data_IF_264118520427
#
_entry.id   IF_264118520427
#
_cell.length_a   1.000
_cell.length_b   1.000
_cell.length_c   1.000
_cell.angle_alpha   90.00
_cell.angle_beta   90.00
_cell.angle_gamma   90.00
#
_symmetry.space_group_name_H-M   'P 1'
#
loop_
_entity.id
_entity.type
_entity.pdbx_description
1 polymer ?
#
# COMPACT_ATOMS: atom_id res chain seq x y z
N UNK A 1 2.11 5.34 25.71
CA UNK A 1 1.85 5.46 24.90
C UNK A 1 0.43 5.24 24.14
N UNK A 2 -0.05 6.26 23.58
CA UNK A 2 -1.19 5.86 22.86
C UNK A 2 -1.07 4.77 21.62
N UNK A 3 -2.01 3.88 21.37
CA UNK A 3 -2.20 2.58 19.94
C UNK A 3 -2.54 2.99 19.08
N UNK A 4 -1.43 2.98 18.34
CA UNK A 4 -1.48 3.51 17.14
C UNK A 4 -2.62 2.52 16.16
N UNK A 5 -3.75 3.08 15.70
CA UNK A 5 -4.88 2.49 14.98
C UNK A 5 -4.80 1.05 14.09
N UNK A 6 -5.35 0.19 13.74
CA UNK A 6 -4.76 -0.72 13.10
C UNK A 6 -4.97 -0.62 11.51
N UNK A 7 -5.98 0.61 11.56
CA UNK A 7 -6.69 0.95 9.99
C UNK A 7 -6.37 2.58 10.04
N UNK A 8 -7.24 3.09 8.80
CA UNK A 8 -7.19 4.16 8.59
C UNK A 8 -8.76 4.35 8.73
N UNK A 9 -9.42 5.15 9.02
CA UNK A 9 -11.19 4.87 8.44
C UNK A 9 -11.15 6.49 8.09
N UNK A 10 -11.70 6.89 6.84
CA UNK A 10 -11.79 8.01 6.19
C UNK A 10 -13.24 8.32 6.80
N UNK A 11 -14.00 9.43 7.32
CA UNK A 11 -15.02 10.10 7.06
C UNK A 11 -15.34 10.74 5.67
N UNK A 12 -16.33 10.68 5.29
CA UNK A 12 -17.23 11.51 4.73
C UNK A 12 -18.26 12.37 5.25
N UNK A 13 -18.26 13.84 5.50
CA UNK A 13 -18.99 14.48 5.68
C UNK A 13 -20.08 14.87 5.04
N UNK A 14 -20.41 14.47 3.45
CA UNK A 14 -21.40 14.79 2.80
C UNK A 14 -22.42 14.38 2.67
N UNK A 15 -22.09 12.79 2.85
CA UNK A 15 -22.94 11.84 2.43
C UNK A 15 -22.76 10.56 4.26
N UNK A 16 -22.24 11.10 5.53
CA UNK A 16 -21.96 10.75 6.42
C UNK A 16 -21.50 9.23 6.78
N UNK A 17 -20.92 8.98 5.34
CA UNK A 17 -20.56 7.30 5.37
C UNK A 17 -19.46 7.00 5.73
N UNK A 18 -18.53 6.25 6.17
CA UNK A 18 -17.08 5.77 6.79
C UNK A 18 -16.54 4.92 5.82
N UNK A 19 -15.01 5.25 5.05
CA UNK A 19 -14.36 4.15 4.19
C UNK A 19 -13.33 3.45 5.33
N UNK A 20 -13.06 2.78 4.69
CA UNK A 20 -11.88 1.96 5.25
C UNK A 20 -10.90 0.82 4.12
N UNK A 21 -10.11 1.21 3.82
CA UNK A 21 -8.97 0.83 3.10
C UNK A 21 -8.18 -0.42 3.68
N UNK A 22 -8.22 -2.16 3.02
CA UNK A 22 -7.05 -2.83 4.04
C UNK A 22 -6.14 -3.01 3.09
N UNK A 23 -4.82 -2.92 3.62
CA UNK A 23 -3.36 -2.54 2.33
C UNK A 23 -2.94 -4.14 3.08
N UNK A 24 -2.67 -4.93 1.71
CA UNK A 24 -2.32 -6.00 1.24
C UNK A 24 -0.72 -5.89 0.58
N UNK A 25 0.14 -6.43 1.28
CA UNK A 25 1.32 -6.33 0.56
C UNK A 25 1.74 -6.68 -0.09
N UNK A 26 1.79 -5.73 -1.21
CA UNK A 26 2.47 -6.03 -2.97
C UNK A 26 1.12 -5.61 -4.33
N UNK A 27 0.29 -4.97 -3.13
CA UNK A 27 -1.14 -5.42 -4.17
C UNK A 27 -1.16 -3.88 -4.56
N UNK A 28 -0.09 -3.06 -5.17
CA UNK A 28 -0.43 -1.53 -5.66
C UNK A 28 -0.28 -0.59 -4.80
N UNK A 29 0.09 -0.70 -3.02
CA UNK A 29 -0.86 -0.11 -2.04
C UNK A 29 0.12 1.58 -2.08
N UNK A 30 1.55 1.13 -2.32
CA UNK A 30 1.56 2.89 -2.59
C UNK A 30 0.51 3.72 -3.57
N UNK A 31 0.31 3.36 -4.66
CA UNK A 31 -0.64 3.76 -5.69
C UNK A 31 -1.86 4.04 -4.90
N UNK A 32 -2.78 3.14 -4.55
CA UNK A 32 -3.72 3.20 -3.76
C UNK A 32 -3.69 4.95 -2.41
N UNK A 33 -2.02 4.73 -1.65
CA UNK A 33 -1.98 5.65 -0.43
C UNK A 33 -2.33 7.12 -1.53
N UNK A 34 -1.64 7.18 -2.51
CA UNK A 34 -1.65 8.71 -3.70
C UNK A 34 -2.94 8.97 -3.70
N UNK A 35 -3.54 7.72 -4.02
CA UNK A 35 -4.71 7.80 -5.01
C UNK A 35 -5.69 8.29 -3.52
N UNK A 36 -5.71 8.30 -2.36
CA UNK A 36 -6.28 8.00 -0.93
C UNK A 36 -6.11 9.68 -0.66
N UNK A 37 -4.57 10.30 -0.84
CA UNK A 37 -4.15 11.21 -0.38
C UNK A 37 -4.20 12.61 -0.95
N UNK A 38 -4.83 11.96 -2.66
CA UNK A 38 -5.10 12.92 -3.20
C UNK A 38 -6.84 13.38 -2.93
N UNK A 39 -7.18 12.44 -2.91
CA UNK A 39 -9.10 12.68 -2.44
C UNK A 39 -8.94 13.30 -1.19
N UNK A 40 -8.18 13.30 -0.48
CA UNK A 40 -8.02 13.91 0.56
C UNK A 40 -7.55 15.65 0.94
N UNK A 41 -6.82 15.80 -0.27
CA UNK A 41 -6.21 17.06 -0.86
C UNK A 41 -4.87 17.31 0.25
N UNK A 42 -4.44 15.89 0.43
CA UNK A 42 -3.01 16.31 1.37
C UNK A 42 -1.85 15.98 0.28
N UNK A 43 -1.73 15.98 -1.02
CA UNK A 43 -0.69 15.90 -1.97
C UNK A 43 0.69 16.47 -2.02
N UNK A 44 0.67 17.37 -1.22
CA UNK A 44 1.46 18.60 -1.22
C UNK A 44 2.48 18.29 0.49
N UNK A 45 1.53 17.23 1.37
CA UNK A 45 2.30 16.67 2.22
C UNK A 45 2.86 15.17 2.07
N UNK A 46 2.47 14.49 1.29
CA UNK A 46 3.54 13.44 1.03
C UNK A 46 4.41 13.65 -0.24
N UNK A 47 5.28 12.50 -0.31
CA UNK A 47 6.21 12.29 -0.99
C UNK A 47 6.49 10.55 -1.54
N UNK A 48 7.09 9.99 -2.42
CA UNK A 48 7.56 8.56 -2.81
C UNK A 48 9.14 8.77 -2.79
N UNK A 49 9.68 8.16 -1.73
CA UNK A 49 11.45 8.14 -1.28
C UNK A 49 11.52 7.13 -2.07
N UNK A 50 10.58 6.33 -1.53
CA UNK A 50 11.36 4.72 -1.35
C UNK A 50 11.13 4.15 -3.20
N UNK A 51 10.12 4.68 -3.42
CA UNK A 51 10.38 4.43 -5.04
C UNK A 51 11.35 4.89 -5.62
N UNK A 52 12.20 5.67 -5.98
CA UNK A 52 12.85 6.36 -6.17
C UNK A 52 14.68 6.31 -5.98
N UNK A 53 14.32 5.70 -4.38
CA UNK A 53 15.75 5.44 -3.87
C UNK A 53 15.37 4.03 -3.43
N UNK A 54 16.63 3.19 -3.36
CA UNK A 54 16.36 2.01 -2.59
C UNK A 54 17.03 2.86 -0.98
N UNK A 55 16.73 1.53 0.29
CA UNK A 55 16.62 2.03 1.23
C UNK A 55 18.21 2.47 1.56
N UNK A 56 19.17 1.40 0.89
CA UNK A 56 20.29 1.38 1.26
C UNK A 56 21.33 2.81 1.34
N UNK A 57 20.17 3.07 -0.09
CA UNK A 57 20.95 4.45 -0.60
C UNK A 57 20.26 5.95 -0.21
N UNK A 58 19.53 5.66 0.45
CA UNK A 58 19.10 6.84 1.43
C UNK A 58 19.98 7.81 2.25
N UNK A 59 20.68 8.72 2.33
CA UNK A 59 21.47 9.17 2.63
C UNK A 59 20.96 10.43 3.59
N UNK A 60 21.52 10.97 4.52
CA UNK A 60 20.83 11.96 4.96
C UNK A 60 20.83 13.41 4.12
N UNK A 61 21.52 13.92 3.26
CA UNK A 61 21.69 14.87 2.26
C UNK A 61 20.25 14.68 1.34
N UNK A 62 20.43 13.00 1.09
CA UNK A 62 18.87 12.83 0.01
C UNK A 62 17.85 13.20 0.93
N UNK A 63 17.66 12.84 2.37
CA UNK A 63 16.94 12.69 3.44
C UNK A 63 16.18 14.31 3.49
N UNK A 64 17.48 14.85 3.99
CA UNK A 64 17.14 16.56 3.73
C UNK A 64 16.66 17.30 2.50
N UNK A 65 16.43 16.58 1.42
CA UNK A 65 15.81 17.67 0.26
C UNK A 65 14.23 17.05 0.47
N UNK A 66 13.62 16.40 1.05
CA UNK A 66 12.34 15.84 1.69
C UNK A 66 11.79 16.70 3.14
N UNK A 67 12.70 17.34 3.58
CA UNK A 67 12.30 17.48 4.72
C UNK A 67 10.92 19.02 4.43
N UNK A 68 10.16 18.21 5.66
CA UNK A 68 9.23 18.64 5.84
C UNK A 68 7.38 17.99 5.08
N UNK A 69 7.63 17.22 4.21
CA UNK A 69 7.18 15.90 3.94
C UNK A 69 7.15 14.73 4.35
N UNK A 70 5.86 14.52 4.46
CA UNK A 70 5.97 12.80 4.76
C UNK A 70 6.28 11.71 3.83
N UNK A 71 6.64 10.98 4.28
CA UNK A 71 7.08 9.70 3.09
C UNK A 71 5.74 8.84 2.81
N UNK A 72 5.00 8.32 1.72
CA UNK A 72 3.69 7.83 1.77
C UNK A 72 3.56 6.33 2.30
N UNK A 73 4.87 5.82 2.09
CA UNK A 73 4.62 4.65 3.62
C UNK A 73 4.01 4.65 4.87
N UNK A 74 4.08 6.43 5.55
CA UNK A 74 3.92 6.10 6.76
C UNK A 74 2.23 6.88 6.35
N UNK A 75 1.52 7.24 5.19
CA UNK A 75 0.31 7.42 4.97
C UNK A 75 -0.74 6.58 6.08
N UNK A 76 -0.69 5.55 5.72
CA UNK A 76 -1.47 4.36 6.39
C UNK A 76 -0.31 3.56 7.89
N UNK A 77 -1.35 3.22 8.70
CA UNK A 77 -0.73 2.42 9.56
C UNK A 77 -0.19 1.27 9.21
N UNK A 78 0.94 0.71 10.17
CA UNK A 78 1.71 -0.49 9.47
C UNK A 78 0.43 -1.57 9.47
N UNK A 79 1.11 -2.51 8.60
CA UNK A 79 0.52 -3.53 8.00
C UNK A 79 0.13 -4.53 9.15
N UNK A 80 -1.14 -4.72 9.52
CA UNK A 80 -1.92 -6.02 10.54
C UNK A 80 -2.45 -6.92 10.46
N UNK A 81 -2.34 -7.91 10.70
CA UNK A 81 -2.88 -9.32 10.30
C UNK A 81 -4.44 -9.13 10.41
N UNK A 82 -5.09 -9.31 9.32
CA UNK A 82 -6.62 -9.04 9.22
C UNK A 82 -7.36 -9.20 10.11
N UNK A 83 -8.19 -7.84 10.54
CA UNK A 83 -9.44 -7.91 11.69
C UNK A 83 -10.69 -6.95 10.89
N UNK A 84 -11.66 -7.74 11.39
CA UNK A 84 -12.57 -7.10 10.87
C UNK A 84 -13.07 -5.67 11.88
N UNK A 85 -13.26 -4.74 10.92
CA UNK A 85 -13.46 -2.73 11.20
C UNK A 85 -14.98 -2.54 10.84
N UNK A 86 -15.53 -1.68 11.94
CA UNK A 86 -16.87 -0.90 11.76
C UNK A 86 -16.86 -0.04 10.87
N UNK A 87 -17.23 -0.19 9.72
CA UNK A 87 -17.35 0.93 8.24
C UNK A 87 -18.31 1.00 7.94
N UNK A 88 -19.05 1.53 7.12
CA UNK A 88 -19.99 1.86 6.20
C UNK A 88 -19.65 0.89 4.82
N UNK A 89 -18.33 1.57 4.24
CA UNK A 89 -17.53 1.23 2.71
C UNK A 89 -16.20 0.13 3.46
N UNK A 90 -16.01 -0.87 2.74
CA UNK A 90 -14.82 -1.59 2.98
C UNK A 90 -14.12 -1.82 1.76
N UNK A 91 -12.65 -1.26 1.65
CA UNK A 91 -12.71 -1.60 0.36
C UNK A 91 -10.76 -2.41 0.06
N UNK A 92 -10.59 -3.43 -0.55
CA UNK A 92 -9.29 -3.45 -0.99
C UNK A 92 -8.85 -4.03 -2.53
N UNK A 93 -7.40 -3.99 -2.60
CA UNK A 93 -7.07 -4.64 -3.75
C UNK A 93 -6.62 -5.94 -3.62
N UNK A 94 -7.00 -7.22 -4.35
CA UNK A 94 -6.28 -8.55 -4.81
C UNK A 94 -5.02 -8.64 -6.10
N UNK A 95 -4.42 -9.14 -6.04
CA UNK A 95 -3.54 -9.25 -6.93
C UNK A 95 -3.11 -10.89 -7.45
N UNK A 96 -3.18 -11.31 -8.55
CA UNK A 96 -2.63 -12.21 -8.91
C UNK A 96 -1.28 -12.76 -7.66
N UNK A 97 -1.65 -13.74 -7.62
CA UNK A 97 -0.68 -14.68 -6.22
C UNK A 97 1.05 -14.68 -6.72
N UNK A 98 1.48 -15.24 -7.88
CA UNK A 98 2.80 -14.97 -8.89
C UNK A 98 2.99 -13.79 -9.11
N UNK A 99 2.34 -13.11 -10.17
CA UNK A 99 2.53 -11.41 -10.07
C UNK A 99 3.06 -10.52 -8.93
N UNK A 100 2.33 -11.08 -7.74
CA UNK A 100 2.46 -10.70 -6.21
C UNK A 100 3.82 -10.76 -5.79
N UNK A 101 4.22 -12.24 -5.80
CA UNK A 101 5.31 -12.64 -5.20
C UNK A 101 6.71 -12.19 -5.80
N UNK A 102 6.64 -11.81 -7.34
CA UNK A 102 7.66 -11.85 -8.28
C UNK A 102 7.70 -10.11 -8.11
N UNK A 103 6.92 -9.47 -8.45
CA UNK A 103 6.70 -8.27 -7.40
C UNK A 103 7.41 -8.00 -6.07
N UNK A 104 7.49 -8.80 -5.20
CA UNK A 104 7.81 -9.10 -3.92
C UNK A 104 9.52 -9.36 -3.86
N UNK A 105 9.83 -10.32 -4.50
CA UNK A 105 10.93 -10.79 -4.92
C UNK A 105 11.88 -9.28 -5.46
N UNK A 106 10.93 -8.70 -6.64
CA UNK A 106 12.02 -7.99 -7.28
C UNK A 106 12.36 -6.58 -6.29
N UNK A 107 11.28 -6.39 -5.75
CA UNK A 107 11.10 -5.06 -5.15
C UNK A 107 12.06 -5.18 -3.59
N UNK A 108 11.77 -6.43 -3.04
CA UNK A 108 12.50 -6.08 -1.30
C UNK A 108 13.99 -6.78 -1.44
N UNK A 109 14.25 -7.73 -2.42
CA UNK A 109 15.64 -8.56 -2.56
C UNK A 109 16.36 -8.04 -3.49
N UNK A 110 15.78 -7.52 -5.07
CA UNK A 110 16.82 -7.09 -5.58
C UNK A 110 17.35 -5.69 -5.37
N UNK A 111 15.91 -5.24 -5.55
CA UNK A 111 15.86 -3.37 -5.69
C UNK A 111 16.39 -3.21 -4.15
N UNK A 112 15.72 -3.15 -2.75
CA UNK A 112 15.59 -2.70 -1.72
C UNK A 112 17.19 -3.19 -1.21
N UNK A 113 17.19 -4.60 -1.12
CA UNK A 113 18.46 -5.62 -0.68
C UNK A 113 18.30 -5.50 1.14
N UNK A 114 16.32 -5.36 1.30
CA UNK A 114 16.07 -5.86 2.64
C UNK A 114 17.41 -6.61 3.72
N UNK A 115 17.99 -5.80 4.81
CA UNK A 115 18.86 -7.13 5.47
C UNK A 115 18.38 -8.43 5.80
N UNK A 116 17.34 -8.90 6.08
CA UNK A 116 16.41 -10.33 6.31
C UNK A 116 16.35 -10.83 4.71
N UNK A 117 16.81 -10.38 3.51
CA UNK A 117 17.09 -11.32 2.58
C UNK A 117 18.16 -11.25 1.51
N UNK A 118 19.31 -10.77 1.89
CA UNK A 118 20.80 -10.74 1.71
C UNK A 118 20.93 -11.68 1.31
N UNK A 119 21.12 -12.57 -0.27
CA UNK A 119 21.78 -13.45 -0.45
C UNK A 119 20.93 -14.70 -0.81
N UNK A 120 19.15 -14.27 -0.69
CA UNK A 120 18.39 -15.26 -0.78
C UNK A 120 17.59 -15.19 -2.24
N UNK A 121 18.02 -16.71 -2.71
CA UNK A 121 17.16 -16.88 -3.67
C UNK A 121 15.54 -17.19 -3.87
N UNK A 122 15.10 -17.22 -5.17
CA UNK A 122 13.62 -17.63 -5.22
C UNK A 122 13.33 -18.46 -4.23
N UNK A 123 13.88 -19.96 -4.44
CA UNK A 123 14.12 -21.34 -3.71
C UNK A 123 13.94 -21.10 -2.16
N UNK A 124 14.81 -20.68 -1.83
CA UNK A 124 15.51 -20.06 -0.60
C UNK A 124 13.74 -19.40 0.22
N UNK A 125 13.44 -18.50 -0.81
CA UNK A 125 12.30 -17.72 -0.06
C UNK A 125 10.94 -18.66 0.15
N UNK A 126 10.73 -19.50 -1.31
CA UNK A 126 9.71 -20.55 -1.05
C UNK A 126 9.61 -21.63 0.03
N UNK A 127 10.40 -22.49 0.42
CA UNK A 127 10.95 -23.32 1.32
C UNK A 127 10.93 -22.26 2.51
N UNK A 128 10.97 -21.22 3.06
CA UNK A 128 11.15 -20.37 4.09
C UNK A 128 9.54 -19.95 4.21
N UNK A 129 8.63 -20.06 2.92
CA UNK A 129 7.50 -19.89 3.49
C UNK A 129 6.53 -20.86 3.47
N UNK A 130 7.07 -22.05 3.19
CA UNK A 130 6.62 -23.47 3.03
C UNK A 130 6.90 -23.91 4.18
N UNK A 131 7.51 -23.20 4.93
CA UNK A 131 8.27 -23.78 6.80
C UNK A 131 7.35 -22.70 7.53
N UNK A 132 6.77 -21.75 7.03
CA UNK A 132 6.33 -20.57 8.27
C UNK A 132 6.98 -20.10 8.76
N UNK A 133 8.44 -19.78 8.00
CA UNK A 133 9.49 -19.13 9.01
C UNK A 133 9.86 -17.66 7.78
N UNK A 134 9.29 -16.63 8.96
CA UNK A 134 8.81 -15.50 8.41
C UNK A 134 9.38 -14.32 8.63
N UNK A 135 10.65 -13.78 7.84
CA UNK A 135 11.66 -12.86 8.54
C UNK A 135 10.75 -11.27 7.96
N UNK A 136 9.86 -11.91 6.78
CA UNK A 136 9.52 -10.11 6.28
C UNK A 136 8.01 -10.89 5.56
N UNK A 137 7.11 -9.91 6.31
CA UNK A 137 5.40 -9.80 5.91
C UNK A 137 5.31 -9.80 4.72
N UNK A 138 6.34 -8.98 3.78
CA UNK A 138 5.93 -8.54 2.14
C UNK A 138 5.56 -9.92 1.48
N UNK A 139 5.95 -11.42 1.64
CA UNK A 139 5.88 -12.73 0.89
C UNK A 139 4.64 -12.93 1.52
N UNK A 140 4.01 -12.40 2.72
CA UNK A 140 2.67 -13.77 3.04
C UNK A 140 1.56 -13.63 2.01
N UNK A 141 0.87 -14.56 2.35
CA UNK A 141 -0.48 -15.01 1.38
C UNK A 141 -1.01 -13.53 1.89
N UNK A 142 -1.96 -13.04 0.50
CA UNK A 142 -2.95 -11.59 0.68
C UNK A 142 -3.71 -12.27 1.64
N UNK A 143 -4.69 -13.14 2.07
CA UNK A 143 -5.64 -13.81 3.23
C UNK A 143 -5.14 -13.44 4.33
N UNK A 144 -3.65 -13.49 4.45
CA UNK A 144 -3.00 -12.66 5.66
C UNK A 144 -3.55 -11.53 6.29
N UNK A 145 -3.62 -10.24 5.13
CA UNK A 145 -3.85 -9.29 5.46
C UNK A 145 -5.65 -8.97 5.25
N UNK A 146 -5.92 -9.87 4.18
CA UNK A 146 -7.61 -9.49 3.50
C UNK A 146 -8.69 -10.43 4.09
N UNK A 147 -8.00 -11.25 5.02
CA UNK A 147 -9.01 -12.63 5.58
C UNK A 147 -9.15 -13.61 4.67
N UNK A 148 -10.06 -14.54 4.92
CA UNK A 148 -10.36 -15.84 3.12
C UNK A 148 -11.66 -15.48 2.70
N UNK A 149 -12.70 -14.23 3.28
CA UNK A 149 -14.20 -14.30 2.52
C UNK A 149 -14.30 -12.63 2.18
N UNK A 150 -13.63 -12.64 0.70
CA UNK A 150 -13.98 -11.18 -0.16
C UNK A 150 -15.52 -10.49 -0.08
N UNK A 151 -16.36 -11.48 0.51
CA UNK A 151 -17.81 -10.87 0.70
C UNK A 151 -17.92 -9.86 1.81
N UNK A 152 -16.74 -9.55 2.35
CA UNK A 152 -16.52 -8.96 3.54
C UNK A 152 -16.77 -7.45 3.06
N UNK A 153 -16.00 -7.51 1.95
CA UNK A 153 -15.66 -6.04 1.07
C UNK A 153 -16.67 -5.48 0.29
N UNK A 154 -17.01 -3.99 0.10
CA UNK A 154 -18.19 -3.89 -1.07
C UNK A 154 -17.28 -3.01 -2.09
N UNK A 155 -16.22 -3.08 -1.87
CA UNK A 155 -15.30 -2.33 -2.86
C UNK A 155 -13.97 -3.13 -3.17
N UNK A 156 -14.09 -4.48 -4.32
CA UNK A 156 -13.00 -5.30 -4.76
C UNK A 156 -12.67 -5.36 -6.25
N UNK A 157 -11.24 -5.19 -6.25
CA UNK A 157 -10.73 -5.13 -7.48
C UNK A 157 -9.67 -5.73 -8.06
N UNK A 158 -9.12 -6.25 -8.88
CA UNK A 158 -7.80 -6.87 -9.00
C UNK A 158 -7.15 -5.49 -9.90
N UNK A 159 -5.61 -5.41 -9.03
CA UNK A 159 -4.59 -4.84 -9.51
C UNK A 159 -4.74 -4.83 -11.43
N UNK A 160 -4.72 -5.88 -12.01
CA UNK A 160 -5.06 -5.88 -13.37
C UNK A 160 -5.74 -5.17 -13.84
N UNK A 161 -6.88 -4.94 -13.35
CA UNK A 161 -8.09 -4.12 -13.20
C UNK A 161 -8.73 -3.28 -12.26
N UNK A 162 -8.43 -2.34 -11.88
CA UNK A 162 -8.47 -1.11 -10.88
C UNK A 162 -9.97 -0.95 -10.81
N UNK A 163 -10.52 -0.53 -12.17
CA UNK A 163 -12.02 -0.05 -12.73
C UNK A 163 -12.79 -0.01 -11.07
N UNK A 164 -13.39 -0.55 -10.86
CA UNK A 164 -14.78 -0.99 -9.66
C UNK A 164 -13.81 -0.07 -8.57
N UNK A 165 -12.41 -0.25 -7.95
CA UNK A 165 -12.03 0.35 -7.17
C UNK A 165 -12.04 1.82 -7.10
N UNK A 166 -11.39 2.35 -8.67
CA UNK A 166 -11.45 3.91 -9.11
C UNK A 166 -12.53 4.66 -8.68
N UNK A 167 -14.42 3.59 -9.53
CA UNK A 167 -15.34 3.99 -9.53
C UNK A 167 -15.98 3.80 -7.49
N UNK A 168 -15.41 3.14 -7.23
CA UNK A 168 -15.83 3.22 -5.60
C UNK A 168 -15.45 4.26 -4.93
N UNK A 169 -14.38 4.62 -5.17
CA UNK A 169 -13.97 5.25 -4.13
C UNK A 169 -14.09 6.67 -4.74
N UNK A 170 -13.98 7.46 -5.87
CA UNK A 170 -14.62 8.81 -6.35
C UNK A 170 -16.30 8.66 -6.02
N UNK A 171 -17.32 7.69 -6.07
CA UNK A 171 -18.55 7.74 -5.49
C UNK A 171 -18.53 7.62 -4.53
N UNK A 172 -17.77 6.92 -3.49
CA UNK A 172 -17.88 7.23 -2.15
C UNK A 172 -17.51 8.97 -2.02
N UNK A 173 -16.69 9.33 -2.25
CA UNK A 173 -16.00 10.82 -2.09
C UNK A 173 -16.60 11.60 -3.31
N UNK A 174 -17.52 11.55 -3.88
CA UNK A 174 -17.85 12.38 -4.83
C UNK A 174 -17.42 13.09 -5.11
N UNK A 175 -16.24 12.50 -5.61
CA UNK A 175 -14.98 13.41 -6.74
C UNK A 175 -14.41 12.60 -7.92
N UNK A 176 -14.44 12.95 -8.97
CA UNK A 176 -13.83 12.18 -10.23
C UNK A 176 -12.29 12.25 -10.25
N UNK A 177 -11.59 11.47 -9.79
CA UNK A 177 -9.93 11.51 -9.80
C UNK A 177 -9.39 10.23 -10.79
N UNK A 178 -8.50 10.21 -11.37
CA UNK A 178 -8.01 9.12 -11.78
C UNK A 178 -6.52 8.62 -11.30
N UNK A 179 -6.57 7.16 -11.61
CA UNK A 179 -5.89 6.57 -10.38
C UNK A 179 -4.35 6.96 -10.87
N UNK A 180 -3.45 6.85 -9.67
CA UNK A 180 -1.78 7.19 -10.12
C UNK A 180 -1.31 6.03 -10.99
N UNK A 181 -1.17 6.07 -12.30
CA UNK A 181 -0.01 5.49 -12.94
C UNK A 181 1.52 5.13 -11.81
N UNK A 182 1.99 4.08 -11.40
CA UNK A 182 3.30 3.68 -11.15
C UNK A 182 4.52 4.58 -11.40
N UNK A 183 4.83 4.59 -12.43
CA UNK A 183 5.82 5.60 -12.90
C UNK A 183 5.71 7.53 -13.16
N UNK A 184 4.39 7.32 -12.93
CA UNK A 184 3.86 9.22 -13.02
C UNK A 184 3.60 9.67 -11.55
N UNK A 185 4.01 8.65 -10.72
CA UNK A 185 3.91 9.24 -9.59
C UNK A 185 5.00 9.60 -8.65
N UNK A 186 6.44 9.05 -9.38
CA UNK A 186 7.81 9.56 -9.48
C UNK A 186 7.66 10.66 -10.08
N UNK A 187 6.91 11.24 -11.27
CA UNK A 187 7.60 12.71 -11.98
C UNK A 187 6.56 13.64 -11.80
N UNK A 188 5.13 13.40 -10.65
CA UNK A 188 4.16 14.48 -10.96
C UNK A 188 4.43 15.20 -9.44
N UNK A 189 4.80 14.31 -8.57
CA UNK A 189 5.59 15.00 -7.19
C UNK A 189 6.93 15.93 -7.29
N UNK A 190 6.43 17.52 -8.18
CA UNK A 190 7.52 17.63 -8.53
C UNK A 190 7.74 19.01 -7.16
N UNK A 191 8.91 19.01 -6.93
CA UNK A 191 9.64 19.88 -5.63
C UNK A 191 8.91 21.65 -5.81
N UNK A 192 9.10 22.06 -4.92
CA UNK A 192 9.10 23.56 -4.44
C UNK A 192 10.27 23.82 -2.95
#
# INVERSE_FOLDING_TARGET
MEKKPDYLIIANKSNNETLVYYPAAKNANSSVKFFLIKHLGLENKYCNIDDQFPAYMQTEEILEKYKGVKNVINFLPPYTKFKKVIADKKCCLVRDPIARFVSGYKNRILFHRDPGFINHSIDMVIEKLENNMFENRHFLPQNYWLGKDLKYFNIVANTSNIINFVDGINDFSKKELTFPKSRQVAKNFKFH
#
